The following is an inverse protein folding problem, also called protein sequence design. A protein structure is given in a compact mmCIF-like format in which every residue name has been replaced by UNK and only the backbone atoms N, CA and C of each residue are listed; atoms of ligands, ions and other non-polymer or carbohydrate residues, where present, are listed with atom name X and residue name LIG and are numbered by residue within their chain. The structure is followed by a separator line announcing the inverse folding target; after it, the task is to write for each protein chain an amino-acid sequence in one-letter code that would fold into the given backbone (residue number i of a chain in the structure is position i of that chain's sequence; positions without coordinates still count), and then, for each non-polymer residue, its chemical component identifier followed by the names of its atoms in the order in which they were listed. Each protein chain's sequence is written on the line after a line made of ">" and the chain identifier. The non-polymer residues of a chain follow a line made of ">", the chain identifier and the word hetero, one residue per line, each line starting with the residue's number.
data_IF_116134087499
#
_entry.id   IF_116134087499
#
_cell.length_a   1.000
_cell.length_b   1.000
_cell.length_c   1.000
_cell.angle_alpha   90.00
_cell.angle_beta   90.00
_cell.angle_gamma   90.00
#
_symmetry.space_group_name_H-M   'P 1'
#
loop_
_entity.id
_entity.type
_entity.pdbx_description
1 polymer ?
#
# COMPACT_ATOMS: atom_id res chain seq x y z
N UNK A 1 -11.17 35.87 6.36
CA UNK A 1 -11.48 35.21 7.93
C UNK A 1 -10.04 34.05 8.07
N UNK A 2 -9.58 34.88 8.48
CA UNK A 2 -8.06 34.11 8.69
C UNK A 2 -8.80 33.06 9.78
N UNK A 3 -8.27 31.53 9.55
CA UNK A 3 -8.00 30.50 10.49
C UNK A 3 -7.26 30.51 11.55
N UNK A 4 -7.27 31.10 12.70
CA UNK A 4 -6.03 31.25 13.86
C UNK A 4 -5.91 29.59 13.70
N UNK A 5 -4.81 28.36 13.57
CA UNK A 5 -4.74 27.00 13.78
C UNK A 5 -4.18 27.11 15.67
N UNK A 6 -4.83 27.47 16.55
CA UNK A 6 -4.70 26.80 17.69
C UNK A 6 -4.26 25.64 18.23
N UNK A 7 -3.21 25.65 18.18
CA UNK A 7 -2.36 24.10 18.43
C UNK A 7 -2.78 23.87 20.02
N UNK A 8 -2.84 22.62 19.93
CA UNK A 8 -3.66 22.10 21.82
C UNK A 8 -2.55 22.41 22.67
N UNK A 9 -2.90 22.71 23.76
CA UNK A 9 -1.74 22.72 25.00
C UNK A 9 -1.49 21.48 25.25
N UNK A 10 0.09 21.56 25.81
CA UNK A 10 0.64 20.22 25.94
C UNK A 10 0.38 20.15 27.07
N UNK A 11 -0.81 19.05 28.02
CA UNK A 11 -1.05 18.52 29.30
C UNK A 11 1.15 18.39 30.06
N UNK A 12 1.63 19.03 30.48
CA UNK A 12 2.92 18.91 31.26
C UNK A 12 2.35 18.34 32.55
N UNK A 13 1.46 18.19 32.88
CA UNK A 13 1.40 17.74 34.83
C UNK A 13 -0.06 17.22 33.93
N UNK A 14 0.39 15.63 33.63
CA UNK A 14 -0.46 14.28 33.37
C UNK A 14 -0.29 13.59 35.26
N UNK A 15 -1.01 13.84 36.26
CA UNK A 15 -0.98 13.12 37.38
C UNK A 15 -0.62 10.91 36.79
N UNK A 16 -1.40 10.99 36.10
CA UNK A 16 -1.75 9.41 35.73
C UNK A 16 -0.73 8.90 35.20
N UNK A 17 0.39 9.29 34.06
CA UNK A 17 1.10 9.03 33.71
C UNK A 17 2.82 10.34 33.55
N UNK A 18 3.67 9.69 33.56
CA UNK A 18 4.71 10.16 32.80
C UNK A 18 5.04 11.01 31.08
N UNK A 19 5.10 11.95 31.41
CA UNK A 19 4.98 12.01 29.45
C UNK A 19 5.95 11.66 29.12
N UNK A 20 5.79 11.01 27.65
CA UNK A 20 6.30 10.25 26.66
C UNK A 20 7.20 11.34 25.95
N UNK A 21 8.68 11.14 25.33
CA UNK A 21 9.78 11.41 25.18
C UNK A 21 9.52 11.81 23.80
N UNK A 22 8.26 12.31 23.24
CA UNK A 22 8.28 12.28 21.64
C UNK A 22 8.96 13.06 21.06
N UNK A 23 9.25 12.13 19.90
CA UNK A 23 10.56 12.74 18.78
C UNK A 23 9.28 13.23 17.17
N UNK A 24 9.05 14.46 17.47
CA UNK A 24 8.54 14.46 15.98
C UNK A 24 9.78 14.37 14.83
N UNK A 25 9.65 13.30 13.97
CA UNK A 25 10.35 13.17 12.77
C UNK A 25 10.18 14.53 11.77
N UNK A 26 9.10 15.24 11.99
CA UNK A 26 8.49 16.63 11.03
C UNK A 26 8.78 17.85 11.33
N UNK A 27 9.76 18.08 12.56
CA UNK A 27 9.48 18.76 13.10
C UNK A 27 10.35 19.89 12.60
N UNK A 28 11.47 19.53 11.40
CA UNK A 28 12.43 20.22 10.34
C UNK A 28 11.44 20.81 9.35
N UNK A 29 10.10 21.01 9.04
CA UNK A 29 9.24 21.20 7.93
C UNK A 29 9.01 22.91 8.12
N UNK A 30 8.49 22.74 9.52
CA UNK A 30 8.60 24.13 9.73
C UNK A 30 8.99 25.53 9.30
N UNK A 31 10.27 25.67 8.25
CA UNK A 31 10.84 26.73 7.52
C UNK A 31 10.70 26.64 6.15
N UNK A 32 10.48 28.03 5.78
CA UNK A 32 10.95 28.44 4.29
C UNK A 32 11.35 27.55 3.72
N UNK A 33 10.92 27.42 2.48
CA UNK A 33 11.56 27.24 1.11
C UNK A 33 12.98 27.59 1.07
N UNK A 34 14.01 26.84 1.39
CA UNK A 34 15.38 26.83 0.44
C UNK A 34 16.15 25.33 0.67
N UNK A 35 16.33 24.95 -0.99
CA UNK A 35 16.39 23.82 -1.51
C UNK A 35 17.95 23.87 -1.27
N UNK A 36 18.35 23.24 0.14
CA UNK A 36 19.54 23.05 0.02
C UNK A 36 19.81 21.08 -0.50
N UNK A 37 20.65 20.89 -1.14
CA UNK A 37 21.08 19.22 -1.86
C UNK A 37 21.75 19.00 -0.16
N UNK A 38 21.10 18.08 -0.02
CA UNK A 38 21.81 16.79 1.10
C UNK A 38 22.21 15.53 1.09
N UNK A 39 23.30 15.11 0.31
CA UNK A 39 23.34 14.11 -0.19
C UNK A 39 23.93 13.11 1.01
N UNK A 40 22.96 12.28 0.86
CA UNK A 40 22.98 11.01 2.17
C UNK A 40 22.99 9.96 1.31
N UNK A 41 24.35 9.04 1.10
CA UNK A 41 24.22 7.66 0.66
C UNK A 41 23.46 6.80 1.78
N UNK A 42 22.02 6.68 1.90
CA UNK A 42 21.43 5.80 3.03
C UNK A 42 21.43 4.69 2.22
N UNK A 43 21.75 3.75 3.06
CA UNK A 43 21.58 2.35 2.53
C UNK A 43 20.35 2.24 2.93
N UNK A 44 19.91 1.63 1.57
CA UNK A 44 18.28 1.20 1.58
C UNK A 44 18.09 -0.05 2.70
N UNK A 45 18.15 0.14 4.08
CA UNK A 45 17.18 -0.86 4.82
C UNK A 45 16.03 -1.62 3.89
N UNK A 46 16.15 -1.97 3.13
CA UNK A 46 14.83 -3.16 2.91
C UNK A 46 13.89 -3.25 4.03
N UNK A 47 12.74 -2.20 4.31
CA UNK A 47 11.87 -2.99 5.75
C UNK A 47 11.17 -4.44 4.63
N UNK A 48 11.32 -5.45 5.61
CA UNK A 48 11.02 -6.21 5.34
C UNK A 48 9.40 -6.50 5.07
N UNK A 49 8.31 -6.17 4.08
CA UNK A 49 7.02 -6.32 3.68
C UNK A 49 6.43 -7.09 4.23
N UNK A 50 5.82 -6.95 5.25
CA UNK A 50 4.92 -7.98 6.14
C UNK A 50 4.14 -8.40 5.32
N UNK A 51 3.73 -9.89 4.95
CA UNK A 51 2.61 -10.08 4.41
C UNK A 51 0.74 -9.80 4.72
N UNK A 52 -0.02 -10.04 4.41
CA UNK A 52 -1.43 -9.30 4.61
C UNK A 52 -1.68 -10.27 5.55
N UNK A 53 -2.62 -10.48 5.98
CA UNK A 53 -3.92 -10.80 7.13
C UNK A 53 -4.26 -11.74 6.18
N UNK A 54 -4.78 -12.92 6.55
CA UNK A 54 -5.81 -14.73 6.14
C UNK A 54 -7.27 -14.10 6.69
N UNK A 55 -8.41 -13.82 7.12
CA UNK A 55 -9.58 -14.30 7.37
C UNK A 55 -10.14 -15.43 6.90
N UNK A 56 -10.44 -16.09 7.92
CA UNK A 56 -11.12 -17.28 8.11
C UNK A 56 -12.73 -17.25 7.97
N UNK A 57 -13.74 -17.78 7.43
CA UNK A 57 -14.92 -17.48 8.47
C UNK A 57 -15.47 -19.15 8.68
N UNK A 58 -16.71 -18.72 9.60
CA UNK A 58 -17.50 -19.82 10.03
C UNK A 58 -16.64 -21.02 10.94
N UNK A 59 -15.47 -20.25 11.84
CA UNK A 59 -14.75 -21.08 12.83
C UNK A 59 -15.73 -21.18 13.93
N UNK A 60 -16.40 -22.47 13.95
CA UNK A 60 -16.81 -22.59 14.87
C UNK A 60 -15.83 -23.12 16.33
N UNK A 61 -14.75 -24.42 15.69
CA UNK A 61 -13.73 -24.70 16.75
C UNK A 61 -12.59 -24.45 15.90
N UNK A 62 -11.63 -23.87 16.85
CA UNK A 62 -10.66 -23.15 16.10
C UNK A 62 -9.63 -24.32 16.30
N UNK A 63 -9.53 -25.68 17.25
CA UNK A 63 -8.61 -26.46 17.58
C UNK A 63 -8.07 -27.16 16.42
N UNK A 64 -9.21 -27.42 14.83
CA UNK A 64 -8.58 -28.23 13.69
C UNK A 64 -7.81 -26.97 12.75
N UNK A 65 -8.15 -25.93 12.79
CA UNK A 65 -7.18 -24.65 12.50
C UNK A 65 -6.08 -24.34 12.71
N UNK A 66 -5.91 -24.31 14.23
CA UNK A 66 -4.74 -24.52 15.19
C UNK A 66 -3.39 -25.66 14.31
N UNK A 67 -4.09 -26.92 14.52
CA UNK A 67 -3.28 -28.07 14.44
C UNK A 67 -2.77 -27.86 12.54
N UNK A 68 -3.31 -28.09 12.11
CA UNK A 68 -3.13 -27.03 10.55
C UNK A 68 -1.98 -26.42 10.36
N UNK A 69 -2.18 -25.86 11.57
CA UNK A 69 -1.42 -24.03 11.14
C UNK A 69 -0.08 -24.19 12.09
N UNK A 70 -0.23 -25.37 12.77
CA UNK A 70 1.01 -25.70 13.69
C UNK A 70 1.96 -26.79 12.39
N UNK A 71 1.45 -27.61 12.40
CA UNK A 71 2.10 -28.43 11.09
C UNK A 71 2.86 -27.72 10.02
N UNK A 72 2.32 -26.56 9.32
CA UNK A 72 2.30 -26.14 8.09
C UNK A 72 3.49 -24.82 8.09
N UNK A 73 3.01 -24.24 8.68
CA UNK A 73 3.64 -22.91 9.26
C UNK A 73 4.61 -22.60 10.96
N UNK A 74 4.42 -23.39 12.04
CA UNK A 74 4.97 -23.53 12.76
C UNK A 74 4.82 -22.67 13.85
N UNK A 75 5.59 -21.76 14.10
CA UNK A 75 5.37 -20.88 15.36
C UNK A 75 5.69 -19.37 14.68
N UNK A 76 5.72 -19.13 13.28
CA UNK A 76 5.72 -17.72 12.31
C UNK A 76 4.34 -17.46 11.69
N UNK A 77 2.97 -17.31 12.99
CA UNK A 77 2.33 -16.70 12.73
C UNK A 77 1.49 -16.29 13.99
N UNK A 78 0.98 -15.37 13.79
CA UNK A 78 -0.23 -14.99 14.83
C UNK A 78 -2.13 -15.08 15.11
N UNK A 79 -2.60 -15.45 16.22
CA UNK A 79 -4.28 -15.91 15.49
C UNK A 79 -4.74 -15.12 16.43
N UNK A 80 -5.74 -13.83 16.08
CA UNK A 80 -6.73 -13.47 16.77
C UNK A 80 -8.23 -13.75 16.53
N UNK A 81 -8.92 -13.63 17.87
CA UNK A 81 -10.25 -13.97 17.20
C UNK A 81 -11.11 -12.60 17.23
N UNK A 82 -12.07 -12.81 15.79
CA UNK A 82 -12.66 -11.71 15.79
C UNK A 82 -14.12 -11.89 16.19
N UNK A 83 -15.29 -10.91 16.15
CA UNK A 83 -16.63 -11.22 15.66
C UNK A 83 -17.21 -12.33 15.05
N UNK A 84 -18.20 -12.74 14.87
CA UNK A 84 -19.07 -13.31 13.87
C UNK A 84 -18.23 -15.25 13.63
N UNK A 85 -17.58 -15.61 14.66
CA UNK A 85 -17.15 -17.04 14.14
C UNK A 85 -15.72 -16.64 12.77
N UNK A 86 -15.44 -15.28 13.12
CA UNK A 86 -14.08 -15.40 12.26
C UNK A 86 -12.82 -15.10 12.52
N UNK A 87 -11.97 -16.11 12.04
CA UNK A 87 -10.91 -15.95 13.01
C UNK A 87 -9.61 -15.44 11.90
N UNK A 88 -8.58 -14.54 12.40
CA UNK A 88 -7.51 -13.70 11.75
C UNK A 88 -6.28 -14.13 11.98
N UNK A 89 -5.72 -14.80 10.69
CA UNK A 89 -4.19 -15.04 10.83
C UNK A 89 -3.22 -13.74 10.32
N UNK A 90 -2.41 -13.80 10.94
CA UNK A 90 -1.22 -13.05 10.90
C UNK A 90 0.22 -13.69 10.58
N UNK A 91 0.20 -13.91 9.12
CA UNK A 91 1.53 -14.45 8.91
C UNK A 91 2.56 -13.29 9.46
N UNK A 92 4.23 -13.83 9.96
CA UNK A 92 5.18 -13.49 9.78
C UNK A 92 6.08 -13.15 8.43
N UNK A 93 5.90 -14.17 7.87
CA UNK A 93 6.79 -13.67 6.39
C UNK A 93 5.58 -14.21 5.20
N UNK A 94 6.35 -13.82 4.21
CA UNK A 94 5.35 -14.11 2.90
C UNK A 94 5.51 -15.58 2.14
N UNK A 95 6.93 -16.49 2.82
CA UNK A 95 6.69 -18.00 2.41
C UNK A 95 5.63 -18.85 3.49
N UNK A 96 5.07 -18.38 4.46
CA UNK A 96 4.48 -18.68 5.65
C UNK A 96 2.96 -18.63 4.91
N UNK A 97 2.58 -17.17 4.23
CA UNK A 97 1.78 -16.59 3.88
C UNK A 97 1.04 -17.77 2.85
N UNK A 98 1.97 -17.97 1.84
CA UNK A 98 1.74 -18.55 0.30
C UNK A 98 1.71 -19.76 1.01
N UNK A 99 1.98 -20.35 1.61
CA UNK A 99 2.08 -22.37 2.68
C UNK A 99 0.50 -22.37 3.40
N UNK A 100 0.00 -21.27 3.90
CA UNK A 100 -1.09 -21.21 4.89
C UNK A 100 -2.14 -21.12 2.96
N UNK A 101 -2.17 -19.96 2.40
CA UNK A 101 -3.40 -19.80 1.52
C UNK A 101 -3.50 -21.25 1.03
N UNK A 102 -2.18 -21.76 0.43
CA UNK A 102 -2.88 -23.24 -0.18
C UNK A 102 -3.14 -24.41 0.49
N UNK A 103 -2.57 -24.23 1.46
CA UNK A 103 -3.45 -25.60 2.68
C UNK A 103 -4.48 -25.05 3.03
N UNK A 104 -5.39 -24.03 3.43
CA UNK A 104 -6.64 -23.42 2.98
C UNK A 104 -7.54 -23.78 2.26
N UNK A 105 -6.95 -23.13 0.74
CA UNK A 105 -7.81 -23.69 -0.47
C UNK A 105 -7.64 -25.40 -0.80
N UNK A 106 -6.50 -25.97 -0.40
CA UNK A 106 -6.79 -28.01 -0.74
C UNK A 106 -7.45 -28.34 0.36
N UNK A 107 -8.02 -27.63 1.54
CA UNK A 107 -9.05 -27.75 2.43
C UNK A 107 -10.66 -27.39 1.98
N UNK A 108 -10.60 -26.86 1.46
CA UNK A 108 -11.80 -26.11 0.53
C UNK A 108 -12.17 -25.07 1.83
N UNK A 109 -11.20 -24.49 2.64
CA UNK A 109 -11.91 -23.45 3.61
C UNK A 109 -12.45 -22.27 3.29
N UNK A 110 -13.46 -21.44 3.84
CA UNK A 110 -14.04 -20.49 3.51
C UNK A 110 -13.07 -19.05 4.15
N UNK A 111 -12.46 -18.80 3.21
CA UNK A 111 -11.17 -17.68 3.98
C UNK A 111 -11.22 -16.21 2.90
N UNK A 112 -10.58 -15.26 2.93
CA UNK A 112 -10.44 -13.80 2.52
C UNK A 112 -9.12 -13.61 2.63
N UNK A 113 -8.74 -12.54 1.81
CA UNK A 113 -7.27 -11.80 1.80
C UNK A 113 -6.91 -11.31 1.20
N UNK A 114 -6.55 -10.17 1.71
CA UNK A 114 -5.97 -9.06 0.79
C UNK A 114 -4.74 -9.43 -0.44
N UNK A 115 -4.86 -8.76 -1.45
CA UNK A 115 -3.12 -9.04 -2.51
C UNK A 115 -1.81 -8.77 -2.09
N UNK A 116 -0.88 -9.40 -1.75
CA UNK A 116 0.69 -9.09 -1.39
C UNK A 116 0.65 -7.71 -2.20
N UNK A 117 1.56 -6.97 -1.55
CA UNK A 117 2.23 -5.83 -1.85
C UNK A 117 2.60 -6.08 -3.04
N UNK A 118 3.55 -7.08 -3.18
CA UNK A 118 4.58 -6.72 -4.73
C UNK A 118 3.51 -7.88 -5.80
N UNK A 119 2.52 -7.91 -6.04
CA UNK A 119 1.73 -8.76 -6.85
C UNK A 119 0.64 -7.23 -7.27
N UNK A 120 0.60 -6.28 -6.27
CA UNK A 120 -0.55 -5.57 -7.08
C UNK A 120 0.05 -4.07 -8.07
N UNK A 121 -0.36 -4.35 -8.68
CA UNK A 121 -0.46 -3.37 -10.03
C UNK A 121 -0.01 -1.60 -9.57
N UNK A 122 0.97 -1.54 -10.40
CA UNK A 122 1.28 0.32 -9.32
C UNK A 122 0.62 1.32 -10.42
N UNK A 123 -0.11 2.05 -10.18
CA UNK A 123 -0.92 3.24 -9.87
C UNK A 123 -0.60 4.02 -10.09
N UNK A 124 -0.35 4.92 -11.24
CA UNK A 124 0.19 6.17 -11.65
C UNK A 124 -1.51 7.20 -12.48
N UNK A 125 -1.16 8.34 -11.97
CA UNK A 125 -1.63 9.55 -12.69
C UNK A 125 -1.04 10.22 -13.75
N UNK A 126 -1.23 10.17 -14.87
CA UNK A 126 -0.80 11.20 -15.80
C UNK A 126 -1.63 11.89 -15.85
N UNK A 127 -0.56 13.57 -15.60
CA UNK A 127 -1.57 14.69 -15.75
C UNK A 127 -1.30 15.68 -16.72
N UNK A 128 -2.19 16.58 -16.80
CA UNK A 128 -1.88 17.55 -17.86
C UNK A 128 -2.14 17.07 -19.52
N UNK A 129 -3.04 16.22 -19.24
CA UNK A 129 -2.84 15.08 -20.80
C UNK A 129 -4.06 15.16 -21.37
N UNK A 130 -4.53 15.87 -22.59
CA UNK A 130 -5.99 16.37 -23.01
C UNK A 130 -6.77 15.00 -23.36
N UNK A 131 -7.75 14.77 -22.64
CA UNK A 131 -8.71 14.04 -23.33
C UNK A 131 -9.21 13.25 -24.49
N UNK A 132 -8.41 14.02 -25.71
CA UNK A 132 -8.38 13.26 -26.97
C UNK A 132 -7.40 12.65 -26.74
N UNK A 133 -6.45 12.51 -26.20
CA UNK A 133 -5.16 11.86 -26.83
C UNK A 133 -5.51 10.29 -26.84
N UNK A 134 -4.82 9.94 -27.69
CA UNK A 134 -4.99 8.27 -28.09
C UNK A 134 -4.34 7.82 -27.22
N UNK A 135 -5.23 6.42 -26.89
CA UNK A 135 -4.92 5.70 -25.39
C UNK A 135 -3.63 4.59 -25.83
N UNK A 136 -3.57 4.00 -26.95
CA UNK A 136 -2.89 3.33 -27.93
C UNK A 136 -1.21 4.21 -28.05
N UNK A 137 -1.30 5.28 -28.42
CA UNK A 137 -0.41 6.19 -28.50
C UNK A 137 0.59 6.18 -27.02
N UNK A 138 -0.34 6.63 -25.98
CA UNK A 138 -0.07 6.65 -24.72
C UNK A 138 0.46 5.51 -24.17
N UNK A 139 0.42 4.12 -24.21
CA UNK A 139 0.80 2.52 -24.70
C UNK A 139 2.14 2.48 -24.52
N UNK A 140 1.92 2.79 -26.14
CA UNK A 140 3.13 2.83 -27.00
C UNK A 140 4.49 3.46 -26.17
N UNK A 141 3.98 4.64 -26.18
CA UNK A 141 5.08 5.81 -25.56
C UNK A 141 5.69 4.84 -24.16
N UNK A 142 4.49 4.39 -23.15
CA UNK A 142 5.14 4.36 -21.40
C UNK A 142 5.61 2.47 -21.77
N UNK A 143 5.70 1.97 -23.17
CA UNK A 143 6.17 0.77 -23.38
C UNK A 143 7.41 0.75 -23.87
N UNK A 144 8.14 1.72 -24.74
CA UNK A 144 9.17 2.42 -24.92
C UNK A 144 10.16 2.87 -24.10
N UNK A 145 9.62 3.34 -22.99
CA UNK A 145 10.13 3.60 -21.59
C UNK A 145 10.64 2.97 -21.30
N UNK A 146 9.90 0.97 -21.55
CA UNK A 146 10.33 0.59 -20.64
C UNK A 146 8.89 -0.21 -19.37
N UNK A 147 7.87 0.17 -19.38
CA UNK A 147 6.84 -0.19 -18.47
C UNK A 147 6.05 -1.03 -19.34
N UNK A 148 5.38 -1.67 -18.74
CA UNK A 148 4.53 -2.92 -18.76
C UNK A 148 2.77 -1.96 -18.41
N UNK A 149 2.20 -1.68 -19.49
CA UNK A 149 0.82 -1.12 -18.98
C UNK A 149 -0.18 -2.09 -19.22
N UNK A 150 -1.03 -2.67 -18.37
CA UNK A 150 -2.06 -3.52 -17.80
C UNK A 150 -3.38 -2.41 -17.95
N UNK A 151 -3.77 -1.55 -18.11
CA UNK A 151 -4.78 -0.67 -18.23
C UNK A 151 -4.46 0.71 -17.85
N UNK A 152 -5.51 1.64 -18.58
CA UNK A 152 -5.16 2.98 -18.90
C UNK A 152 -6.53 3.48 -18.99
N UNK A 153 -7.60 4.21 -18.76
CA UNK A 153 -8.36 5.24 -18.90
C UNK A 153 -8.59 6.67 -18.12
N UNK A 154 -9.66 7.59 -19.02
CA UNK A 154 -8.96 8.78 -18.86
C UNK A 154 -10.14 8.96 -17.22
N UNK A 155 -9.65 9.79 -16.30
CA UNK A 155 -10.48 10.07 -15.77
C UNK A 155 -11.64 11.38 -15.53
N UNK A 156 -12.54 11.38 -15.48
CA UNK A 156 -13.59 11.54 -15.49
C UNK A 156 -14.17 12.60 -13.70
N UNK A 157 -14.87 13.85 -14.16
CA UNK A 157 -14.87 14.73 -13.05
C UNK A 157 -16.65 13.92 -12.16
N UNK A 158 -16.50 14.03 -10.82
CA UNK A 158 -17.09 12.86 -10.06
C UNK A 158 -18.39 13.66 -10.52
N UNK A 159 -19.11 14.49 -10.47
CA UNK A 159 -20.39 14.94 -11.25
C UNK A 159 -20.93 15.27 -12.32
N UNK A 160 -20.26 16.29 -13.00
CA UNK A 160 -20.29 16.58 -14.00
C UNK A 160 -20.19 15.79 -15.31
N UNK A 161 -19.56 14.53 -15.12
CA UNK A 161 -18.74 13.34 -15.94
C UNK A 161 -18.00 14.20 -17.04
N UNK A 162 -17.78 14.99 -16.66
CA UNK A 162 -16.53 15.77 -18.25
C UNK A 162 -15.58 14.77 -17.57
N UNK A 163 -14.98 14.65 -19.16
CA UNK A 163 -13.51 14.26 -19.09
C UNK A 163 -12.47 14.98 -18.84
N UNK A 164 -11.62 14.68 -17.71
CA UNK A 164 -10.51 15.12 -17.19
C UNK A 164 -9.04 15.34 -18.24
N UNK A 165 -8.28 16.51 -18.42
CA UNK A 165 -7.20 16.23 -18.80
C UNK A 165 -6.12 15.24 -17.85
N UNK A 166 -6.64 14.23 -17.56
CA UNK A 166 -5.93 13.10 -16.36
C UNK A 166 -6.04 11.99 -16.58
N UNK A 167 -5.12 10.88 -17.24
CA UNK A 167 -5.45 9.31 -17.09
C UNK A 167 -4.73 8.61 -15.86
N UNK A 168 -5.63 7.70 -15.61
CA UNK A 168 -4.86 6.58 -14.81
C UNK A 168 -4.27 5.71 -15.52
N UNK A 169 -3.12 4.84 -15.44
CA UNK A 169 -2.47 4.02 -15.71
C UNK A 169 -2.21 2.94 -14.27
N UNK A 170 -2.46 1.73 -14.45
CA UNK A 170 -2.22 0.86 -14.05
C UNK A 170 -0.90 0.21 -14.56
N UNK A 171 0.39 -0.03 -14.06
CA UNK A 171 1.37 -0.88 -14.79
C UNK A 171 1.28 -2.15 -14.02
N UNK A 172 2.19 -2.79 -14.63
CA UNK A 172 2.51 -4.09 -14.01
C UNK A 172 3.42 -4.62 -12.85
N UNK A 173 3.66 -4.97 -11.92
CA UNK A 173 4.70 -4.76 -10.47
C UNK A 173 5.64 -4.75 -11.02
N UNK A 174 6.71 -3.97 -11.70
CA UNK A 174 8.27 -4.19 -11.87
C UNK A 174 8.74 -3.04 -10.80
N UNK A 175 9.93 -3.52 -10.47
CA UNK A 175 11.35 -2.53 -10.06
C UNK A 175 11.60 -1.38 -10.57
N UNK A 176 11.44 -1.21 -11.58
CA UNK A 176 11.47 0.15 -12.38
C UNK A 176 10.48 1.38 -12.43
N UNK A 177 9.15 0.22 -11.56
CA UNK A 177 7.92 1.66 -11.57
C UNK A 177 7.85 3.19 -10.98
N UNK A 178 9.13 3.01 -10.32
CA UNK A 178 9.19 4.45 -9.40
C UNK A 178 9.65 5.28 -10.35
N UNK A 179 10.68 4.90 -11.59
CA UNK A 179 11.66 5.67 -12.51
C UNK A 179 10.77 6.83 -13.35
N UNK A 180 9.15 6.11 -13.30
CA UNK A 180 8.07 6.81 -14.10
C UNK A 180 7.91 8.41 -13.62
N UNK A 181 7.98 8.49 -12.48
CA UNK A 181 7.93 9.81 -11.86
C UNK A 181 9.18 10.68 -12.41
N UNK A 182 10.44 10.54 -12.72
CA UNK A 182 11.11 11.20 -13.44
C UNK A 182 10.65 11.80 -15.01
N UNK A 183 9.54 11.22 -15.46
CA UNK A 183 9.23 11.13 -16.83
C UNK A 183 9.07 12.26 -17.35
N UNK A 184 9.38 13.66 -17.47
CA UNK A 184 8.68 14.62 -17.92
C UNK A 184 7.79 15.32 -18.82
N UNK A 185 7.85 14.62 -19.96
CA UNK A 185 7.27 14.50 -21.40
C UNK A 185 6.71 12.94 -22.14
N UNK A 186 6.00 13.14 -22.30
CA UNK A 186 5.72 11.38 -23.10
C UNK A 186 5.48 11.35 -24.22
N UNK A 187 4.46 12.39 -24.82
CA UNK A 187 4.09 12.13 -26.21
C UNK A 187 4.33 13.19 -26.83
N UNK A 188 4.76 14.57 -26.22
CA UNK A 188 4.80 16.22 -26.85
C UNK A 188 5.27 17.10 -25.75
#
# INVERSE_FOLDING_TARGET
>A
MQTSNTKQPKLLEYWLGTPVATSNRFANLDGNDELQEVGTNTEIKEKSIKPPPIFVDGVNNIKPLTQLLNEHAGENYEIKVLHNEQVKIQPKSSEVYSIIVKQLELKETEFYTYRPKHERNFKVILKNMHYSSDVESIKKALQEIGHVVVNIWNIKQRITKRQLPMFVIELQPQANNKLIYEVKNLLH
#
